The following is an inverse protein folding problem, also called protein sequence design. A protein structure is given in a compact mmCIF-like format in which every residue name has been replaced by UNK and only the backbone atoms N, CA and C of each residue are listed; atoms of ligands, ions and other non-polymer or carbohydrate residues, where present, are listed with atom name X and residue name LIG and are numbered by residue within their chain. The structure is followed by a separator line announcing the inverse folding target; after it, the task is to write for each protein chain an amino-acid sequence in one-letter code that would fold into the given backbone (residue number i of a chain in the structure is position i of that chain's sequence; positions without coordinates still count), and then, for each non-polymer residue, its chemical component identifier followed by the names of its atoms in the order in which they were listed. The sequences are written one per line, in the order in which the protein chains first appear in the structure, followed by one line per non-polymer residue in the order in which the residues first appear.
data_IF_849500523567
#
_entry.id   IF_849500523567
#
_cell.length_a   1.000
_cell.length_b   1.000
_cell.length_c   1.000
_cell.angle_alpha   90.00
_cell.angle_beta   90.00
_cell.angle_gamma   90.00
#
_symmetry.space_group_name_H-M   'P 1'
#
loop_
_entity.id
_entity.type
_entity.pdbx_description
1 polymer ?
#
# COMPACT_ATOMS: atom_id res chain seq x y z
N UNK A 1 20.13 -16.95 2.62
CA UNK A 1 21.78 -16.54 2.68
C UNK A 1 21.78 -16.35 4.18
N UNK A 2 21.26 -15.11 4.64
CA UNK A 2 22.04 -15.08 6.46
C UNK A 2 21.44 -16.03 7.22
N UNK A 3 20.42 -16.23 7.65
CA UNK A 3 20.01 -17.12 8.31
C UNK A 3 20.87 -18.47 8.17
N UNK A 4 21.27 -18.83 6.37
CA UNK A 4 21.85 -20.20 6.38
C UNK A 4 23.53 -20.00 7.02
N UNK A 5 23.72 -18.83 6.53
CA UNK A 5 25.03 -18.61 7.64
C UNK A 5 25.32 -18.86 9.00
N UNK A 6 24.06 -18.52 9.55
CA UNK A 6 24.09 -19.07 10.81
C UNK A 6 24.12 -20.50 11.59
N UNK A 7 23.29 -21.23 10.54
CA UNK A 7 23.11 -22.60 10.23
C UNK A 7 21.93 -23.06 10.40
N UNK A 8 20.95 -22.11 10.20
CA UNK A 8 19.55 -22.83 10.30
C UNK A 8 19.71 -22.87 8.35
N UNK A 9 18.39 -24.43 8.79
CA UNK A 9 17.68 -24.60 7.68
C UNK A 9 16.86 -23.60 7.18
N UNK A 10 16.69 -23.63 5.84
CA UNK A 10 15.84 -22.33 5.21
C UNK A 10 14.79 -22.69 4.34
N UNK A 11 13.99 -22.93 4.17
CA UNK A 11 13.09 -23.17 3.32
C UNK A 11 11.90 -21.93 2.74
N UNK A 12 11.88 -21.43 1.33
CA UNK A 12 11.46 -20.78 1.10
C UNK A 12 10.25 -20.61 0.37
N UNK A 13 9.19 -20.33 -0.05
CA UNK A 13 7.75 -20.62 -0.89
C UNK A 13 7.61 -19.54 -1.55
N UNK A 14 6.75 -19.15 -2.18
CA UNK A 14 5.99 -17.90 -3.13
C UNK A 14 4.67 -18.22 -3.10
N UNK A 15 3.77 -17.49 -2.88
CA UNK A 15 2.40 -18.18 -2.98
C UNK A 15 1.58 -17.15 -4.05
N UNK A 16 2.33 -16.36 -5.16
CA UNK A 16 1.95 -15.60 -5.76
C UNK A 16 0.32 -15.10 -5.95
N UNK A 17 0.56 -14.07 -5.09
CA UNK A 17 -0.65 -13.16 -5.14
C UNK A 17 -1.67 -14.03 -4.41
N UNK A 18 -1.62 -15.54 -4.23
CA UNK A 18 -3.32 -16.31 -4.32
C UNK A 18 -2.96 -16.57 -1.89
N UNK A 19 -4.00 -16.21 -1.43
CA UNK A 19 -3.87 -16.20 0.16
C UNK A 19 -4.25 -17.49 0.55
N UNK A 20 -5.07 -18.23 -0.41
CA UNK A 20 -5.38 -19.81 0.02
C UNK A 20 -4.24 -20.67 -0.77
N UNK A 21 -2.99 -20.20 -1.18
CA UNK A 21 -2.15 -21.20 -1.43
C UNK A 21 -0.41 -20.63 -0.22
N UNK A 22 -0.86 -19.46 -0.20
CA UNK A 22 -0.06 -18.72 0.94
C UNK A 22 -0.34 -19.78 2.43
N UNK A 23 -1.63 -19.79 2.41
CA UNK A 23 -2.56 -20.59 4.17
C UNK A 23 -2.15 -22.27 3.75
N UNK A 24 -1.71 -22.54 2.84
CA UNK A 24 -1.65 -24.75 2.86
C UNK A 24 -0.46 -24.34 2.62
N UNK A 25 0.71 -23.64 2.21
CA UNK A 25 2.44 -23.26 2.59
C UNK A 25 2.50 -23.31 4.20
N UNK A 26 1.86 -22.21 4.56
CA UNK A 26 1.92 -22.17 6.06
C UNK A 26 1.98 -23.69 6.96
N UNK A 27 0.69 -24.25 6.52
CA UNK A 27 0.36 -25.92 6.99
C UNK A 27 1.62 -26.66 7.06
N UNK A 28 1.75 -26.51 5.67
CA UNK A 28 2.87 -27.41 5.35
C UNK A 28 3.96 -27.36 5.88
N UNK A 29 4.32 -26.23 6.39
CA UNK A 29 5.84 -25.68 6.84
C UNK A 29 5.62 -26.13 8.53
N UNK A 30 4.54 -26.27 9.09
CA UNK A 30 4.45 -26.40 10.68
C UNK A 30 3.98 -27.66 10.38
N UNK A 31 4.10 -28.75 9.41
CA UNK A 31 3.85 -30.14 9.65
C UNK A 31 5.17 -30.54 9.20
N UNK A 32 6.50 -29.55 8.45
CA UNK A 32 7.22 -30.25 8.31
C UNK A 32 8.75 -30.00 9.68
N UNK A 33 7.50 -29.44 10.66
CA UNK A 33 8.10 -28.87 11.37
C UNK A 33 9.13 -27.83 11.35
N UNK A 34 8.72 -26.88 10.73
CA UNK A 34 9.40 -25.08 10.75
C UNK A 34 9.25 -24.97 12.35
N UNK A 35 10.17 -24.02 12.84
CA UNK A 35 10.20 -23.75 14.09
C UNK A 35 10.11 -22.34 13.95
N UNK A 36 10.26 -21.78 13.30
CA UNK A 36 9.82 -20.73 13.07
C UNK A 36 9.07 -19.74 11.78
N UNK A 37 8.23 -19.69 11.27
CA UNK A 37 7.79 -18.64 9.92
C UNK A 37 8.00 -17.10 9.74
N UNK A 38 8.71 -17.02 9.22
CA UNK A 38 8.55 -15.22 8.65
C UNK A 38 7.66 -15.05 7.23
N UNK A 39 6.73 -14.11 7.49
CA UNK A 39 5.32 -13.92 6.60
C UNK A 39 5.72 -12.91 5.71
N UNK A 40 5.61 -12.73 4.73
CA UNK A 40 4.94 -11.13 4.22
C UNK A 40 3.40 -11.89 3.58
N UNK A 41 2.38 -11.55 4.71
CA UNK A 41 1.36 -11.51 4.30
C UNK A 41 0.58 -11.22 2.53
N UNK A 42 -0.25 -12.40 2.03
CA UNK A 42 -0.93 -11.74 1.01
C UNK A 42 -1.95 -10.77 0.90
N UNK A 43 -2.61 -11.38 2.08
CA UNK A 43 -3.68 -10.77 2.79
C UNK A 43 -4.25 -10.88 4.49
N UNK A 44 -4.11 -9.70 5.28
CA UNK A 44 -3.55 -9.70 6.51
C UNK A 44 -4.78 -10.25 7.35
N UNK A 45 -6.34 -10.64 6.54
CA UNK A 45 -7.10 -11.30 7.52
C UNK A 45 -7.06 -12.79 7.22
N UNK A 46 -7.07 -12.57 6.12
CA UNK A 46 -6.71 -14.35 5.22
C UNK A 46 -5.48 -14.95 6.03
N UNK A 47 -4.97 -15.08 6.35
CA UNK A 47 -3.41 -15.27 7.08
C UNK A 47 -3.59 -15.55 8.47
N UNK A 48 -4.73 -14.92 9.20
CA UNK A 48 -4.87 -14.84 10.48
C UNK A 48 -5.34 -16.26 11.59
N UNK A 49 -5.94 -17.30 10.44
CA UNK A 49 -6.40 -18.49 10.97
C UNK A 49 -5.16 -19.33 10.69
N UNK A 50 -4.31 -19.48 9.52
CA UNK A 50 -3.23 -20.06 9.49
C UNK A 50 -2.18 -19.66 9.96
N UNK A 51 -2.09 -18.39 10.82
CA UNK A 51 -0.47 -18.22 11.59
C UNK A 51 -1.08 -18.56 13.33
N UNK A 52 -2.62 -18.68 13.92
CA UNK A 52 -2.93 -18.41 14.90
C UNK A 52 -2.95 -20.04 15.10
N UNK A 53 -3.28 -20.97 14.31
CA UNK A 53 -2.58 -22.45 14.20
C UNK A 53 -1.13 -23.07 14.05
N UNK A 54 -0.64 -22.16 13.41
CA UNK A 54 1.00 -22.62 13.80
C UNK A 54 1.96 -22.14 14.91
N UNK A 55 0.48 -20.76 15.60
CA UNK A 55 1.18 -20.57 16.63
C UNK A 55 0.84 -21.35 18.01
N UNK A 56 -0.52 -22.58 17.72
CA UNK A 56 -1.03 -22.89 18.96
C UNK A 56 0.40 -24.54 18.83
N UNK A 57 1.03 -24.44 17.90
CA UNK A 57 1.43 -25.99 17.36
C UNK A 57 2.90 -25.54 17.65
N UNK A 58 3.14 -24.15 18.57
CA UNK A 58 4.55 -24.11 19.27
C UNK A 58 5.54 -22.85 17.97
N UNK A 59 5.21 -22.63 16.78
CA UNK A 59 5.84 -22.12 15.78
C UNK A 59 6.22 -20.44 16.27
N UNK A 60 7.16 -19.81 15.89
CA UNK A 60 7.81 -18.42 16.21
C UNK A 60 6.97 -18.06 14.99
N UNK A 61 6.13 -17.30 14.85
CA UNK A 61 5.67 -16.45 13.34
C UNK A 61 6.07 -15.03 13.62
N UNK A 62 6.51 -14.19 12.99
CA UNK A 62 6.82 -13.04 12.47
C UNK A 62 6.23 -12.76 11.16
N UNK A 63 5.85 -11.63 11.47
CA UNK A 63 4.72 -10.55 10.01
C UNK A 63 6.18 -9.50 9.51
N UNK A 64 6.16 -9.96 8.49
CA UNK A 64 7.49 -8.91 7.97
C UNK A 64 6.82 -8.19 6.92
N UNK A 65 7.00 -6.65 6.91
CA UNK A 65 6.51 -5.71 6.11
C UNK A 65 4.84 -5.82 5.99
N UNK A 66 4.16 -6.66 6.12
CA UNK A 66 2.25 -6.41 6.37
C UNK A 66 2.05 -7.12 7.53
N UNK A 67 1.12 -6.26 7.86
CA UNK A 67 0.68 -6.72 9.03
C UNK A 67 -0.35 -7.94 8.80
N UNK A 68 -0.47 -8.65 9.86
CA UNK A 68 -1.37 -9.83 10.02
C UNK A 68 -2.67 -9.74 10.64
N UNK A 69 -3.72 -9.99 10.86
CA UNK A 69 -4.55 -9.63 11.47
C UNK A 69 -4.79 -10.84 12.92
N UNK A 70 -3.87 -11.25 13.52
CA UNK A 70 -3.89 -11.86 14.99
C UNK A 70 -3.01 -11.51 15.80
N UNK A 71 -3.32 -11.76 16.63
CA UNK A 71 -2.66 -11.22 18.05
C UNK A 71 -1.79 -12.86 18.37
N UNK A 72 -1.40 -13.69 17.39
CA UNK A 72 -0.23 -14.97 18.29
C UNK A 72 0.73 -14.95 17.38
N UNK A 73 1.14 -13.72 16.79
CA UNK A 73 2.23 -13.00 15.97
C UNK A 73 3.51 -12.77 17.30
N UNK A 74 4.95 -13.22 17.04
CA UNK A 74 5.98 -12.95 18.06
C UNK A 74 6.45 -11.71 17.44
N UNK A 75 6.63 -11.31 16.05
CA UNK A 75 6.88 -9.62 16.14
C UNK A 75 6.34 -9.25 14.32
N UNK A 76 6.58 -8.29 14.61
CA UNK A 76 5.75 -7.51 13.64
C UNK A 76 7.20 -6.56 13.07
N UNK A 77 7.90 -6.47 11.87
CA UNK A 77 8.97 -6.02 11.68
C UNK A 77 8.41 -5.09 10.10
N UNK A 78 8.37 -3.77 10.48
CA UNK A 78 7.87 -2.71 9.31
C UNK A 78 8.64 -1.38 9.48
N UNK A 79 8.37 -0.45 8.45
CA UNK A 79 8.44 0.97 8.63
C UNK A 79 7.42 2.14 8.97
N UNK A 80 8.19 3.46 8.57
CA UNK A 80 6.98 4.21 9.19
C UNK A 80 5.71 4.39 7.67
N UNK A 81 4.55 3.80 7.90
CA UNK A 81 3.85 3.23 6.76
C UNK A 81 2.79 5.06 6.76
N UNK A 82 2.52 5.60 7.76
CA UNK A 82 2.02 6.25 7.82
C UNK A 82 2.67 7.95 7.44
N UNK A 83 4.39 7.74 7.46
CA UNK A 83 5.08 8.79 7.00
C UNK A 83 5.21 8.55 5.66
N UNK A 84 5.06 7.65 5.14
CA UNK A 84 5.31 7.32 3.59
C UNK A 84 3.99 8.14 3.04
N UNK A 85 3.02 7.57 3.04
CA UNK A 85 2.01 8.07 3.04
C UNK A 85 1.87 9.65 3.38
N UNK A 86 2.39 10.40 4.01
CA UNK A 86 2.85 11.86 4.41
C UNK A 86 3.74 12.50 3.19
N UNK A 87 4.20 11.88 3.03
CA UNK A 87 5.80 12.22 1.72
C UNK A 87 5.65 11.54 0.80
N UNK A 88 4.14 11.20 0.19
CA UNK A 88 3.94 11.05 -1.31
C UNK A 88 3.00 11.98 -1.45
N UNK A 89 2.32 12.42 -0.46
CA UNK A 89 1.29 14.13 -0.15
C UNK A 89 1.82 15.14 -0.24
N UNK A 90 2.88 15.15 0.13
CA UNK A 90 4.11 16.39 0.94
C UNK A 90 4.93 16.91 -0.81
N UNK A 91 5.01 15.63 -1.37
CA UNK A 91 5.83 15.75 -2.89
C UNK A 91 4.64 15.76 -3.61
N UNK A 92 3.93 15.81 -3.84
CA UNK A 92 2.71 15.69 -4.97
C UNK A 92 2.44 17.48 -4.57
N UNK A 93 2.01 17.92 -3.52
CA UNK A 93 1.61 19.03 -3.02
C UNK A 93 2.92 20.39 -3.89
N UNK A 94 3.94 20.13 -3.54
CA UNK A 94 5.33 21.09 -3.74
C UNK A 94 5.43 21.08 -5.01
N UNK A 95 5.22 20.04 -5.84
CA UNK A 95 5.02 19.86 -7.02
C UNK A 95 4.24 20.84 -7.83
N UNK A 96 2.92 20.63 -7.18
CA UNK A 96 1.70 21.46 -7.80
C UNK A 96 2.08 23.14 -7.26
N UNK A 97 3.34 23.41 -6.14
CA UNK A 97 3.49 24.94 -6.23
C UNK A 97 2.94 25.13 -4.84
N UNK A 98 2.45 24.42 -4.01
CA UNK A 98 1.74 23.92 -2.49
C UNK A 98 2.95 24.28 -1.60
N UNK A 99 2.59 24.81 -0.56
CA UNK A 99 3.22 24.53 0.75
C UNK A 99 2.84 23.58 1.80
N UNK A 100 3.75 22.72 1.86
CA UNK A 100 2.22 21.75 2.47
C UNK A 100 2.26 22.21 4.15
N UNK A 101 3.34 23.13 4.70
CA UNK A 101 3.10 23.48 6.36
C UNK A 101 2.14 24.57 6.46
N UNK A 102 1.92 25.53 5.09
CA UNK A 102 0.80 26.73 5.26
C UNK A 102 -0.33 26.68 4.14
N UNK A 103 -1.49 26.08 4.31
CA UNK A 103 -2.25 25.48 3.08
C UNK A 103 -2.91 27.18 2.94
N UNK A 104 -2.21 27.57 1.19
CA UNK A 104 -2.87 29.01 0.92
C UNK A 104 -2.88 28.65 -0.92
N UNK A 105 -3.45 29.50 -1.45
CA UNK A 105 -3.84 29.47 -3.12
C UNK A 105 -2.17 29.92 -3.34
N UNK A 106 -1.87 29.87 -4.87
CA UNK A 106 -0.75 29.80 -4.89
C UNK A 106 -1.21 30.94 -6.52
N UNK A 107 -0.53 31.02 -7.37
CA UNK A 107 -0.41 31.65 -8.51
C UNK A 107 -1.01 30.84 -9.47
N UNK A 108 -1.70 29.47 -9.26
CA UNK A 108 -2.35 29.01 -10.57
C UNK A 108 -3.37 28.33 -9.60
N UNK A 109 -3.47 27.95 -8.39
CA UNK A 109 -4.33 27.01 -7.76
C UNK A 109 -5.03 27.88 -6.82
N UNK A 110 -6.24 27.92 -6.88
CA UNK A 110 -7.31 29.03 -5.91
C UNK A 110 -8.41 28.48 -5.89
N UNK A 111 -9.59 28.33 -5.23
CA UNK A 111 -10.75 28.42 -4.50
C UNK A 111 -11.82 28.28 -5.84
N UNK A 112 -11.77 29.27 -7.06
CA UNK A 112 -12.12 29.12 -8.22
C UNK A 112 -11.24 28.41 -9.22
N UNK A 113 -10.24 27.82 -8.74
CA UNK A 113 -9.39 26.53 -9.64
C UNK A 113 -8.58 25.83 -8.85
N UNK A 114 -9.46 25.13 -8.49
CA UNK A 114 -8.36 24.16 -7.43
C UNK A 114 -8.12 23.05 -8.17
N UNK A 115 -6.87 22.31 -8.09
CA UNK A 115 -5.89 21.11 -8.50
C UNK A 115 -6.91 20.10 -8.41
N UNK A 116 -6.97 19.04 -9.16
CA UNK A 116 -7.88 17.85 -9.44
C UNK A 116 -6.84 16.80 -8.90
N UNK A 117 -7.01 15.92 -7.87
CA UNK A 117 -6.10 15.46 -7.70
C UNK A 117 -6.52 13.96 -8.01
N UNK A 118 -5.58 12.97 -8.13
CA UNK A 118 -6.27 11.17 -7.94
C UNK A 118 -5.87 10.64 -7.35
N UNK A 119 -5.90 9.76 -6.53
CA UNK A 119 -5.69 8.92 -5.57
C UNK A 119 -5.30 7.42 -6.16
N UNK A 120 -4.33 6.85 -6.68
CA UNK A 120 -4.42 5.26 -7.51
C UNK A 120 -3.62 4.74 -5.50
N UNK A 121 -4.52 3.89 -4.97
CA UNK A 121 -4.59 3.49 -3.91
C UNK A 121 -3.93 1.95 -4.04
N UNK A 122 -3.04 1.29 -2.95
CA UNK A 122 -2.50 0.11 -3.11
C UNK A 122 -3.63 -1.04 -2.54
N UNK A 123 -3.43 -2.04 -2.99
CA UNK A 123 -4.02 -3.58 -2.82
C UNK A 123 -5.06 -3.53 -1.63
N UNK A 124 -6.29 -4.05 -1.63
CA UNK A 124 -7.36 -3.18 -0.27
C UNK A 124 -7.28 -4.63 0.76
N UNK A 125 -6.41 -5.88 0.10
CA UNK A 125 -5.86 -6.92 1.48
C UNK A 125 -4.70 -6.69 2.21
N UNK A 126 -3.58 -5.44 1.89
CA UNK A 126 -2.77 -4.95 2.20
C UNK A 126 -3.01 -4.31 3.15
N UNK A 127 -2.81 -4.37 4.57
CA UNK A 127 -3.10 -2.94 5.50
C UNK A 127 -2.20 -1.96 5.28
N UNK A 128 -0.65 -2.08 4.51
CA UNK A 128 -0.07 -1.10 4.62
C UNK A 128 -0.65 0.28 3.45
N UNK A 129 -1.84 -0.37 2.56
CA UNK A 129 -2.60 0.51 1.86
C UNK A 129 -2.97 1.52 2.22
N UNK A 130 -3.88 0.97 3.63
CA UNK A 130 -4.31 1.85 3.94
C UNK A 130 -3.98 2.75 4.97
N UNK A 131 -2.37 2.08 5.68
CA UNK A 131 -1.82 3.48 6.57
C UNK A 131 -0.88 4.23 5.48
N UNK A 132 -0.88 4.16 4.13
CA UNK A 132 -0.20 5.23 3.18
C UNK A 132 -1.66 6.09 2.81
N UNK A 133 -2.55 5.72 2.72
CA UNK A 133 -3.86 6.70 2.38
C UNK A 133 -4.07 7.33 3.53
N UNK A 134 -4.10 6.72 4.72
CA UNK A 134 -4.15 7.63 5.96
C UNK A 134 -3.42 8.94 6.27
N UNK A 135 -1.87 8.50 5.70
CA UNK A 135 -0.97 9.63 5.80
C UNK A 135 -0.96 10.80 4.87
N UNK A 136 -1.72 10.27 3.14
CA UNK A 136 -1.81 10.69 2.19
C UNK A 136 -2.95 11.91 2.69
N UNK A 137 -3.88 11.61 3.45
CA UNK A 137 -5.15 12.12 3.78
C UNK A 137 -4.89 13.54 4.98
N UNK A 138 -4.38 12.92 6.23
CA UNK A 138 -3.76 13.66 6.85
C UNK A 138 -3.03 15.02 6.14
N UNK A 139 -2.03 15.18 5.23
CA UNK A 139 -1.42 16.03 4.03
C UNK A 139 -2.14 16.88 3.75
N UNK A 140 -3.33 16.47 3.29
CA UNK A 140 -4.14 16.98 1.67
C UNK A 140 -5.74 17.11 2.34
N UNK A 141 -5.86 16.54 3.78
CA UNK A 141 -7.26 17.48 4.00
C UNK A 141 -7.07 18.58 4.15
N UNK A 142 -5.89 19.71 4.44
CA UNK A 142 -6.41 21.07 5.22
C UNK A 142 -6.58 21.89 3.64
N UNK A 143 -5.84 21.37 2.71
CA UNK A 143 -5.99 21.72 1.08
C UNK A 143 -7.07 21.48 0.71
N UNK A 144 -8.15 19.96 0.93
CA UNK A 144 -9.66 19.97 0.19
C UNK A 144 -10.52 21.25 1.09
N UNK A 145 -10.42 21.09 2.66
CA UNK A 145 -11.06 21.54 3.37
C UNK A 145 -10.67 23.38 2.95
N UNK A 146 -9.94 23.87 2.62
CA UNK A 146 -9.62 24.98 1.94
C UNK A 146 -9.91 25.28 0.88
N UNK A 147 -10.39 24.20 -0.25
CA UNK A 147 -11.02 24.31 -1.61
C UNK A 147 -10.03 24.61 -2.57
N UNK A 148 -8.64 23.99 -2.23
CA UNK A 148 -7.41 24.41 -2.86
C UNK A 148 -7.10 23.40 -3.98
N UNK A 149 -7.37 21.99 -3.09
CA UNK A 149 -7.62 20.62 -3.86
C UNK A 149 -8.88 20.35 -4.48
N UNK A 150 -9.18 19.37 -4.82
CA UNK A 150 -10.31 18.30 -4.94
C UNK A 150 -9.89 16.77 -5.34
N UNK A 151 -10.53 16.60 -4.21
CA UNK A 151 -9.64 14.32 -4.82
C UNK A 151 -11.32 13.56 -5.62
N UNK A 152 -10.30 13.83 -7.11
CA UNK A 152 -11.50 13.68 -8.19
C UNK A 152 -11.63 12.09 -8.45
N UNK A 153 -10.80 11.25 -8.13
CA UNK A 153 -11.16 9.92 -7.62
C UNK A 153 -9.88 9.24 -6.51
N UNK A 154 -10.52 8.11 -6.26
CA UNK A 154 -9.50 7.28 -5.44
C UNK A 154 -10.10 6.02 -5.92
N UNK A 155 -8.81 4.87 -6.08
CA UNK A 155 -8.60 3.79 -7.24
C UNK A 155 -8.14 2.72 -6.23
N UNK A 156 -8.09 1.52 -5.31
CA UNK A 156 -7.42 0.82 -5.03
C UNK A 156 -7.48 -0.21 -6.35
N UNK A 157 -5.61 -0.65 -6.04
CA UNK A 157 -5.69 -1.66 -7.45
C UNK A 157 -4.74 -3.10 -6.75
N UNK A 158 -5.71 -3.74 -7.19
CA UNK A 158 -5.65 -4.93 -6.82
C UNK A 158 -3.98 -5.64 -6.90
N UNK A 159 -4.04 -6.22 -6.27
CA UNK A 159 -1.89 -7.11 -6.55
C UNK A 159 -1.52 -5.81 -6.32
N UNK A 160 -1.44 -4.44 -6.37
CA UNK A 160 -0.28 -3.30 -6.31
C UNK A 160 0.61 -3.67 -8.06
N UNK A 161 -0.82 -3.70 -8.74
CA UNK A 161 0.05 -4.55 -10.17
C UNK A 161 -0.29 -2.80 -11.15
N UNK A 162 0.96 -3.27 -12.13
CA UNK A 162 1.20 -1.86 -13.11
C UNK A 162 -0.32 -1.58 -14.14
N UNK A 163 -0.44 -2.72 -14.77
CA UNK A 163 -1.52 -3.34 -15.56
C UNK A 163 -2.99 -2.90 -15.05
N UNK A 164 -3.39 -3.55 -13.89
CA UNK A 164 -4.14 -2.52 -13.22
C UNK A 164 -4.26 -1.26 -12.75
N UNK A 165 -3.52 -0.56 -12.69
CA UNK A 165 -3.40 0.89 -12.45
C UNK A 165 -3.48 1.96 -13.82
N UNK A 166 -2.73 1.31 -15.03
CA UNK A 166 -3.28 1.58 -16.07
C UNK A 166 -4.70 1.68 -16.67
N UNK A 167 -5.59 0.28 -16.66
CA UNK A 167 -6.55 0.34 -16.99
C UNK A 167 -7.56 1.32 -16.11
N UNK A 168 -7.13 1.40 -14.44
CA UNK A 168 -7.81 2.47 -13.67
C UNK A 168 -7.78 3.85 -14.40
N UNK A 169 -6.01 4.44 -14.85
CA UNK A 169 -6.13 5.49 -14.79
C UNK A 169 -6.96 5.73 -16.14
N UNK A 170 -6.93 5.41 -17.52
CA UNK A 170 -7.66 5.14 -18.89
C UNK A 170 -9.06 5.56 -18.32
N UNK A 171 -9.54 4.80 -17.52
CA UNK A 171 -11.26 4.97 -17.08
C UNK A 171 -11.45 6.17 -16.26
N UNK A 172 -10.35 6.34 -15.14
CA UNK A 172 -10.61 7.78 -14.62
C UNK A 172 -10.59 9.11 -15.30
N UNK A 173 -9.06 9.02 -16.35
CA UNK A 173 -9.11 10.11 -17.41
C UNK A 173 -10.32 10.52 -18.02
N UNK A 174 -10.99 9.10 -18.68
CA UNK A 174 -12.60 9.00 -19.82
C UNK A 174 -13.63 9.82 -18.71
N UNK A 175 -13.53 9.20 -17.44
CA UNK A 175 -14.89 9.73 -16.50
C UNK A 175 -14.06 11.24 -16.17
N UNK A 176 -13.11 11.89 -16.31
CA UNK A 176 -12.78 13.53 -15.65
C UNK A 176 -12.81 14.32 -16.66
N UNK A 177 -12.90 13.83 -18.10
CA UNK A 177 -12.95 14.31 -19.17
C UNK A 177 -11.29 15.05 -20.01
N UNK A 178 -10.37 14.58 -18.96
CA UNK A 178 -8.72 14.30 -18.61
C UNK A 178 -8.57 15.73 -17.99
N UNK A 179 -9.26 15.76 -16.63
CA UNK A 179 -9.26 17.09 -15.93
C UNK A 179 -8.45 16.93 -14.40
N UNK A 180 -7.38 15.77 -14.76
CA UNK A 180 -6.95 16.02 -13.64
C UNK A 180 -5.21 16.47 -13.73
N UNK A 181 -4.59 17.03 -12.74
CA UNK A 181 -3.94 18.14 -12.33
C UNK A 181 -2.49 17.10 -11.93
N UNK A 182 -2.81 16.18 -10.86
CA UNK A 182 -1.33 15.08 -10.63
C UNK A 182 -2.34 14.20 -9.83
N UNK A 183 -1.56 12.69 -10.07
CA UNK A 183 -1.79 11.79 -9.46
C UNK A 183 -0.71 11.39 -8.31
N UNK A 184 -1.31 11.01 -6.90
CA UNK A 184 -0.55 10.28 -5.81
C UNK A 184 -0.80 8.79 -6.06
N UNK A 185 0.32 8.26 -6.01
CA UNK A 185 0.46 6.84 -6.32
C UNK A 185 1.30 6.08 -5.41
N UNK A 186 0.25 5.09 -4.72
CA UNK A 186 0.97 4.48 -3.47
C UNK A 186 1.91 3.41 -3.23
N UNK A 187 2.80 3.10 -4.98
CA UNK A 187 4.04 2.82 -4.93
C UNK A 187 4.75 2.90 -6.30
N UNK A 188 5.64 2.47 -6.81
CA UNK A 188 6.48 3.15 -8.34
C UNK A 188 5.61 2.10 -9.10
N UNK A 189 5.05 1.20 -9.14
CA UNK A 189 4.58 0.12 -10.04
C UNK A 189 2.78 1.20 -10.33
N UNK A 190 2.52 1.56 -9.45
CA UNK A 190 1.29 1.87 -9.46
C UNK A 190 1.27 3.45 -10.31
N UNK A 191 2.78 4.53 -9.88
CA UNK A 191 2.90 5.31 -10.76
C UNK A 191 3.36 4.96 -12.04
N UNK A 192 4.13 4.38 -12.29
CA UNK A 192 4.71 3.88 -13.58
C UNK A 192 3.07 3.70 -14.72
N UNK A 193 2.23 2.92 -14.39
CA UNK A 193 0.93 2.86 -14.79
C UNK A 193 0.04 4.15 -15.13
N UNK A 194 0.13 4.87 -14.30
CA UNK A 194 0.03 6.14 -14.42
C UNK A 194 0.36 6.47 -15.37
N UNK A 195 1.88 6.84 -15.72
CA UNK A 195 2.70 7.37 -16.92
C UNK A 195 2.49 6.68 -18.34
N UNK A 196 2.33 5.15 -17.99
CA UNK A 196 1.52 4.21 -19.24
C UNK A 196 0.07 5.00 -19.76
N UNK A 197 -1.24 5.51 -18.95
CA UNK A 197 -2.02 5.66 -19.79
C UNK A 197 -2.38 6.94 -20.14
N UNK A 198 -1.55 7.92 -20.09
CA UNK A 198 -1.35 9.10 -20.84
C UNK A 198 -0.36 8.71 -22.05
N UNK A 199 -0.46 7.98 -22.45
CA UNK A 199 1.10 8.22 -24.04
C UNK A 199 -0.06 7.46 -25.06
#
# INVERSE_FOLDING_TARGET
AALQELGYDVVSQQASHDPVTQNNQIANMVTQGARAIIIVAQDAAAAATAVDDAAREGVIVIAYDRLIASTNIAAYITFGLTQVGNGQADGVLRALGFDPENPGPTDTWTTENPANIVKLEGDPGDNNAQFFEAGQDEVLQPFVDAGLVVIVARQNIANWDETNAVIAMENILTSQNNDVDAVIAANDNLGLGDRKSVV
#
